data_IF_121069357277
#
_entry.id   IF_121069357277
#
_cell.length_a   1.000
_cell.length_b   1.000
_cell.length_c   1.000
_cell.angle_alpha   90.00
_cell.angle_beta   90.00
_cell.angle_gamma   90.00
#
_symmetry.space_group_name_H-M   'P 1'
#
loop_
_entity.id
_entity.type
_entity.pdbx_description
1 polymer ?
#
# COMPACT_ATOMS: atom_id res chain seq x y z
N UNK A 1 10.09 -1.38 15.08
CA UNK A 1 9.78 -0.74 13.41
C UNK A 1 8.66 -0.08 13.00
N UNK A 2 8.31 0.12 11.54
CA UNK A 2 7.45 1.21 11.22
C UNK A 2 7.37 -0.04 10.27
N UNK A 3 6.52 -0.20 10.39
CA UNK A 3 5.75 -1.09 9.27
C UNK A 3 4.96 -0.24 8.21
N UNK A 4 5.20 -0.62 6.97
CA UNK A 4 4.72 0.07 5.47
C UNK A 4 3.68 -0.38 4.52
N UNK A 5 2.52 0.07 4.11
CA UNK A 5 1.80 -0.52 3.49
C UNK A 5 1.50 0.00 2.03
N UNK A 6 1.83 -0.34 0.83
CA UNK A 6 1.86 0.51 -0.47
C UNK A 6 1.15 -0.12 -1.39
N UNK A 7 -0.05 0.32 -2.02
CA UNK A 7 -0.49 0.24 -3.19
C UNK A 7 -0.79 0.66 -4.15
N UNK A 8 -0.75 0.28 -5.57
CA UNK A 8 -0.35 0.76 -7.18
C UNK A 8 -1.18 1.86 -6.95
N UNK A 9 -0.52 2.39 -7.84
CA UNK A 9 -0.63 4.07 -7.92
C UNK A 9 -0.54 4.95 -6.54
N UNK A 10 0.52 4.58 -5.87
CA UNK A 10 1.37 5.49 -5.06
C UNK A 10 0.30 5.73 -3.67
N UNK A 11 -0.45 4.77 -3.18
CA UNK A 11 -1.22 4.93 -2.13
C UNK A 11 -0.14 4.29 -0.87
N UNK A 12 -0.40 4.84 0.24
CA UNK A 12 0.59 4.04 1.05
C UNK A 12 0.05 4.85 2.68
N UNK A 13 0.30 3.69 3.44
CA UNK A 13 -0.14 4.19 4.82
C UNK A 13 1.29 3.25 5.81
N UNK A 14 1.32 4.25 6.98
CA UNK A 14 2.39 4.07 7.86
C UNK A 14 1.69 3.28 8.87
N UNK A 15 2.36 2.08 9.55
CA UNK A 15 1.93 1.51 10.75
C UNK A 15 2.75 1.70 11.76
N UNK A 16 2.79 2.09 12.96
CA UNK A 16 4.01 2.05 14.09
C UNK A 16 3.51 1.35 15.38
N UNK A 17 4.58 0.48 15.33
CA UNK A 17 4.20 -0.57 16.89
C UNK A 17 5.07 0.47 18.25
N UNK A 18 4.51 0.73 19.02
CA UNK A 18 4.52 1.36 20.11
C UNK A 18 4.32 0.79 21.27
N UNK A 19 4.88 0.45 21.95
CA UNK A 19 4.78 -0.20 23.45
C UNK A 19 3.04 0.48 23.91
N UNK A 20 2.27 -0.56 24.15
CA UNK A 20 0.84 -0.62 24.34
C UNK A 20 -0.10 -0.25 23.27
N UNK A 21 0.48 -0.27 21.85
CA UNK A 21 -0.58 -0.25 20.69
C UNK A 21 -0.07 0.06 19.58
N UNK A 22 -0.34 -0.41 17.95
CA UNK A 22 -0.07 0.21 16.52
C UNK A 22 -0.65 1.61 16.30
N UNK A 23 -0.04 2.37 16.44
CA UNK A 23 -1.00 3.38 15.64
C UNK A 23 -1.07 4.05 13.94
N UNK A 24 -2.10 4.12 13.45
CA UNK A 24 -2.23 4.37 12.00
C UNK A 24 -1.93 5.54 11.62
N UNK A 25 -1.03 5.59 10.77
CA UNK A 25 -0.84 7.14 10.24
C UNK A 25 -1.09 7.56 8.85
N UNK A 26 -1.66 8.14 8.03
CA UNK A 26 -1.80 8.05 6.79
C UNK A 26 -2.59 9.48 6.17
N UNK A 27 -1.15 10.00 5.30
CA UNK A 27 -0.38 9.80 5.04
C UNK A 27 1.12 10.08 5.94
N UNK A 28 2.02 8.97 5.50
CA UNK A 28 2.95 8.78 6.40
C UNK A 28 4.26 10.01 6.38
N UNK A 29 3.59 10.59 8.03
CA UNK A 29 4.95 11.84 8.08
C UNK A 29 6.52 11.87 8.48
N UNK A 30 6.42 10.38 9.17
CA UNK A 30 7.96 10.10 9.88
C UNK A 30 8.72 9.76 8.51
N UNK A 31 8.37 9.56 6.96
CA UNK A 31 9.47 8.87 6.19
C UNK A 31 9.26 9.99 5.23
N UNK A 32 10.99 10.16 4.76
CA UNK A 32 10.93 11.19 3.69
C UNK A 32 10.72 11.41 2.26
N UNK A 33 10.59 12.25 1.65
CA UNK A 33 10.02 11.75 0.54
C UNK A 33 10.67 10.69 -0.67
N UNK A 34 11.97 10.91 -0.38
CA UNK A 34 12.71 10.12 -1.34
C UNK A 34 12.80 8.47 -1.01
N UNK A 35 12.62 8.79 0.21
CA UNK A 35 12.24 6.92 0.78
C UNK A 35 10.57 6.58 0.28
N UNK A 36 10.29 7.40 0.72
CA UNK A 36 8.32 6.80 -0.16
C UNK A 36 8.63 6.29 -1.41
N UNK A 37 9.61 7.39 -2.10
CA UNK A 37 9.34 7.14 -3.84
C UNK A 37 10.05 5.75 -3.98
N UNK A 38 11.17 5.31 -3.06
CA UNK A 38 11.76 4.15 -3.38
C UNK A 38 10.73 3.09 -2.81
N UNK A 39 9.95 3.16 -1.89
CA UNK A 39 9.28 2.19 -1.56
C UNK A 39 8.02 1.88 -2.70
N UNK A 40 7.59 2.70 -3.16
CA UNK A 40 6.96 2.95 -4.36
C UNK A 40 7.22 2.24 -5.53
N UNK A 41 8.37 2.55 -6.23
CA UNK A 41 8.57 1.77 -7.06
C UNK A 41 9.19 0.24 -6.79
N UNK A 42 9.67 0.04 -5.53
CA UNK A 42 10.23 -1.29 -5.15
C UNK A 42 8.75 -2.08 -5.45
N UNK A 43 7.43 -1.61 -4.73
CA UNK A 43 6.50 -1.98 -4.81
C UNK A 43 5.60 -2.50 -6.35
N UNK A 44 5.76 -1.49 -7.24
CA UNK A 44 5.59 -1.80 -8.50
C UNK A 44 6.29 -2.77 -9.20
N UNK A 45 7.86 -2.69 -8.74
CA UNK A 45 8.55 -4.02 -9.60
C UNK A 45 8.17 -5.26 -9.31
N UNK A 46 8.20 -5.65 -7.76
CA UNK A 46 7.36 -6.23 -7.03
C UNK A 46 5.98 -7.35 -7.84
N UNK A 47 4.85 -6.01 -8.37
CA UNK A 47 3.99 -6.31 -8.56
C UNK A 47 3.92 -7.01 -9.72
N UNK A 48 4.83 -6.48 -10.69
CA UNK A 48 5.46 -6.27 -12.19
C UNK A 48 6.08 -8.21 -11.98
N UNK A 49 6.80 -8.51 -11.40
CA UNK A 49 7.66 -9.49 -11.60
C UNK A 49 6.92 -11.19 -10.73
N UNK A 50 5.70 -10.32 -9.54
CA UNK A 50 4.82 -11.47 -9.86
C UNK A 50 3.92 -11.76 -10.82
N UNK A 51 3.64 -11.04 -11.81
CA UNK A 51 2.77 -10.90 -12.67
C UNK A 51 1.55 -10.77 -12.29
N UNK A 52 0.85 -9.83 -11.30
CA UNK A 52 -0.03 -9.36 -10.86
C UNK A 52 -1.01 -8.28 -11.54
N UNK A 53 -2.51 -8.61 -11.61
CA UNK A 53 -2.71 -7.69 -12.02
C UNK A 53 -3.79 -6.87 -11.38
N UNK A 54 -4.84 -5.34 -11.68
CA UNK A 54 -5.43 -5.07 -10.92
C UNK A 54 -4.72 -4.18 -9.80
N UNK A 55 -4.80 -4.81 -8.74
CA UNK A 55 -4.15 -4.23 -7.53
C UNK A 55 -3.79 -4.94 -6.56
N UNK A 56 -2.96 -4.52 -5.65
CA UNK A 56 -2.78 -5.60 -4.39
C UNK A 56 -1.54 -4.34 -3.47
N UNK A 57 -1.37 -4.62 -2.24
CA UNK A 57 -1.35 -4.28 -1.38
C UNK A 57 0.24 -4.65 -1.01
N UNK A 58 1.58 -4.18 -0.85
CA UNK A 58 2.79 -4.43 -0.63
C UNK A 58 2.68 -4.06 0.78
N UNK A 59 3.40 -4.84 1.39
CA UNK A 59 3.89 -4.67 3.19
C UNK A 59 5.50 -4.29 3.17
N UNK A 60 5.89 -3.53 3.86
CA UNK A 60 7.42 -3.24 3.91
C UNK A 60 7.69 -2.69 5.57
N UNK A 61 8.40 -3.38 5.85
CA UNK A 61 9.77 -3.13 7.07
C UNK A 61 10.53 -2.22 7.05
N UNK A 62 10.32 -1.11 7.41
CA UNK A 62 11.62 0.23 7.96
C UNK A 62 12.29 -0.48 9.09
N UNK A 63 13.80 -0.48 9.03
CA UNK A 63 14.61 -0.81 9.83
C UNK A 63 14.90 0.40 10.58
N UNK A 64 14.75 0.99 11.75
CA UNK A 64 14.75 2.26 12.55
C UNK A 64 16.62 2.98 12.68
N UNK A 65 17.36 1.47 12.83
CA UNK A 65 18.65 1.69 12.99
C UNK A 65 19.21 2.50 11.46
N UNK A 66 19.03 1.58 10.37
CA UNK A 66 19.88 2.09 8.91
C UNK A 66 18.72 2.69 7.92
N UNK A 67 17.70 2.90 8.25
CA UNK A 67 16.53 3.63 7.78
C UNK A 67 16.44 2.95 6.39
N UNK A 68 16.96 1.69 6.20
CA UNK A 68 16.22 0.77 5.47
C UNK A 68 14.80 -0.02 5.14
N UNK A 69 14.47 -0.28 4.07
CA UNK A 69 13.28 -1.33 4.08
C UNK A 69 13.42 -2.12 3.36
N UNK A 70 12.60 -3.35 4.25
CA UNK A 70 12.38 -4.65 3.66
C UNK A 70 11.15 -4.68 2.94
N UNK A 71 10.96 -5.25 1.89
CA UNK A 71 9.63 -6.10 1.65
C UNK A 71 8.67 -7.28 2.41
N UNK A 72 7.97 -7.48 3.30
CA UNK A 72 7.54 -8.38 3.19
C UNK A 72 6.87 -9.08 2.71
N UNK A 73 5.31 -8.86 2.43
CA UNK A 73 4.62 -9.59 1.24
C UNK A 73 3.79 -8.78 0.16
N UNK A 74 3.77 -9.59 -0.44
CA UNK A 74 2.24 -8.60 -1.76
C UNK A 74 0.84 -9.37 -1.73
N UNK A 75 -0.25 -8.65 -1.38
CA UNK A 75 -1.56 -9.01 -0.61
C UNK A 75 -2.01 -8.89 -1.77
N UNK A 76 -2.76 -10.12 -2.66
CA UNK A 76 -3.22 -9.87 -3.70
C UNK A 76 -4.69 -9.53 -3.72
N UNK A 77 -5.45 -10.14 -2.78
CA UNK A 77 -6.39 -9.96 -2.26
C UNK A 77 -6.69 -8.88 -0.96
N UNK A 78 -6.30 -7.91 -0.74
CA UNK A 78 -6.59 -6.89 0.93
C UNK A 78 -8.06 -6.83 0.78
N UNK A 79 -7.70 -6.70 1.94
CA UNK A 79 -9.10 -6.79 2.88
C UNK A 79 -10.00 -4.84 2.37
N UNK A 80 -10.99 -5.42 2.15
CA UNK A 80 -12.00 -4.20 1.67
C UNK A 80 -12.94 -3.39 2.26
N UNK A 81 -12.87 -4.23 3.61
CA UNK A 81 -14.27 -3.20 4.82
C UNK A 81 -13.42 -1.63 4.64
N UNK A 82 -14.29 -0.55 5.20
CA UNK A 82 -13.91 0.78 5.85
C UNK A 82 -12.93 0.90 6.39
N UNK A 83 -12.66 -0.12 7.67
CA UNK A 83 -11.72 0.01 8.49
C UNK A 83 -10.68 -0.49 7.77
N UNK A 84 -10.77 -1.18 6.77
CA UNK A 84 -9.49 -2.12 5.58
C UNK A 84 -7.95 -0.73 5.19
N UNK A 85 -6.99 -1.21 5.32
CA UNK A 85 -6.09 -0.55 4.93
C UNK A 85 -5.81 0.52 3.87
N UNK A 86 -6.18 -0.41 2.40
CA UNK A 86 -6.32 -0.46 0.83
C UNK A 86 -7.51 0.49 1.09
N UNK A 87 -8.54 0.58 1.53
CA UNK A 87 -9.85 1.62 1.35
C UNK A 87 -9.51 3.35 2.08
N UNK A 88 -8.96 2.58 3.25
CA UNK A 88 -8.33 4.01 3.94
C UNK A 88 -6.92 4.55 3.26
N UNK A 89 -6.49 3.98 2.85
CA UNK A 89 -4.88 4.63 1.69
C UNK A 89 -5.59 5.20 0.61
N UNK A 90 -6.25 4.37 -0.04
CA UNK A 90 -7.02 5.08 -1.41
C UNK A 90 -8.20 7.02 -0.67
N UNK A 91 -8.64 6.45 0.26
CA UNK A 91 -9.35 7.59 0.86
C UNK A 91 -8.43 9.21 1.19
N UNK A 92 -7.05 8.64 1.57
CA UNK A 92 -5.91 9.89 1.53
C UNK A 92 -5.75 10.64 0.57
N UNK A 93 -5.75 9.42 -0.34
CA UNK A 93 -5.15 10.07 -1.60
C UNK A 93 -6.53 10.40 -2.55
N UNK A 94 -7.57 10.86 -2.13
CA UNK A 94 -8.83 11.46 -2.69
C UNK A 94 -9.62 10.34 -3.20
N UNK A 95 -9.61 9.57 -3.13
CA UNK A 95 -10.39 8.10 -3.72
C UNK A 95 -11.93 7.65 -2.69
N UNK A 96 -12.68 8.25 -3.19
CA UNK A 96 -14.17 7.30 -1.54
C UNK A 96 -13.88 5.96 -2.33
N UNK A 97 -14.65 5.31 -1.42
CA UNK A 97 -14.78 3.62 -1.33
C UNK A 97 -15.32 3.28 -2.67
N UNK A 98 -16.31 4.24 -3.05
CA UNK A 98 -17.84 3.87 -3.89
C UNK A 98 -16.72 4.15 -5.59
N UNK A 99 -15.79 4.81 -5.63
CA UNK A 99 -15.18 4.68 -6.61
C UNK A 99 -14.07 3.66 -6.79
N UNK A 100 -13.22 3.88 -5.65
CA UNK A 100 -12.44 2.41 -5.51
C UNK A 100 -12.46 1.18 -6.04
N UNK A 101 -14.20 0.96 -5.64
CA UNK A 101 -14.82 -0.18 -6.11
C UNK A 101 -15.00 -0.38 -7.73
N UNK A 102 -15.23 1.01 -7.90
CA UNK A 102 -16.04 0.91 -9.42
C UNK A 102 -14.81 0.86 -10.14
N UNK A 103 -13.31 1.39 -9.89
CA UNK A 103 -12.20 1.38 -10.67
C UNK A 103 -11.40 -0.35 -10.38
N UNK A 104 -11.79 -0.52 -9.34
CA UNK A 104 -11.32 -1.97 -9.61
C UNK A 104 -11.81 -3.06 -10.06
N UNK A 105 -13.60 -3.16 -10.38
CA UNK A 105 -14.15 -3.63 -11.67
C UNK A 105 -13.81 -3.33 -13.11
N UNK A 106 -13.76 -2.04 -13.21
CA UNK A 106 -12.82 -1.41 -14.46
C UNK A 106 -11.16 -1.94 -14.86
N UNK A 107 -10.99 -2.22 -14.20
CA UNK A 107 -9.52 -2.64 -14.05
C UNK A 107 -9.65 -4.34 -14.03
N UNK A 108 -10.01 -4.65 -13.51
CA UNK A 108 -10.63 -6.44 -13.38
C UNK A 108 -11.45 -6.45 -14.70
N UNK A 109 -12.34 -6.12 -15.55
CA UNK A 109 -12.68 -6.25 -16.88
C UNK A 109 -11.75 -6.02 -17.89
N UNK A 110 -10.94 -5.04 -18.16
CA UNK A 110 -9.93 -4.79 -18.56
C UNK A 110 -8.88 -5.84 -18.54
N UNK A 111 -8.60 -6.19 -17.50
CA UNK A 111 -7.58 -7.21 -17.50
C UNK A 111 -7.91 -8.95 -18.51
N UNK A 112 -9.41 -8.67 -17.89
CA UNK A 112 -9.92 -10.48 -18.75
C UNK A 112 -10.08 -10.26 -19.79
N UNK A 113 -10.11 -9.24 -20.92
CA UNK A 113 -9.71 -9.19 -22.24
C UNK A 113 -8.70 -8.69 -22.63
N UNK A 114 -7.25 -8.35 -22.06
CA UNK A 114 -6.23 -8.44 -22.17
C UNK A 114 -5.72 -9.53 -23.29
#
# INVERSE_FOLDING_TARGET
YNQQFFVRGGYYYENKYQAGGAQEICPPVSIDEETQQRMMRAGEEAFAALRMDVYARADFIIDDEDGEFYSLEMNALPGMTAASLLPKAAKAAGIEYNELCERIIEESMNARYR
#
